data_IF_985969781324
#
_entry.id   IF_985969781324
#
_cell.length_a   1.000
_cell.length_b   1.000
_cell.length_c   1.000
_cell.angle_alpha   90.00
_cell.angle_beta   90.00
_cell.angle_gamma   90.00
#
_symmetry.space_group_name_H-M   'P 1'
#
loop_
_entity.id
_entity.type
_entity.pdbx_description
1 polymer ?
#
# COMPACT_ATOMS: atom_id res chain seq x y z
N UNK A 1 13.47 14.20 7.05
CA UNK A 1 12.23 15.04 7.71
C UNK A 1 11.20 15.04 7.18
N UNK A 2 9.84 14.31 7.35
CA UNK A 2 9.12 15.28 6.95
C UNK A 2 7.94 16.07 7.84
N UNK A 3 9.05 17.30 7.91
CA UNK A 3 8.69 18.43 8.73
C UNK A 3 7.57 19.76 8.13
N UNK A 4 6.64 19.54 8.92
CA UNK A 4 5.65 20.42 8.32
C UNK A 4 4.31 19.97 7.64
N UNK A 5 3.29 19.84 8.15
CA UNK A 5 1.75 20.12 7.92
C UNK A 5 0.93 19.12 7.84
N UNK A 6 0.17 19.11 8.44
CA UNK A 6 -1.09 17.73 8.69
C UNK A 6 -1.44 17.40 7.17
N UNK A 7 -0.94 16.09 6.89
CA UNK A 7 -1.05 15.17 6.00
C UNK A 7 -1.80 13.67 5.80
N UNK A 8 -2.86 13.34 5.39
CA UNK A 8 -3.82 12.01 4.99
C UNK A 8 -2.86 11.71 3.67
N UNK A 9 -2.78 10.04 4.17
CA UNK A 9 -2.27 9.08 3.41
C UNK A 9 -4.05 8.67 2.66
N UNK A 10 -4.22 8.31 1.77
CA UNK A 10 -5.77 8.17 0.84
C UNK A 10 -5.24 6.74 0.43
N UNK A 11 -6.20 5.87 0.51
CA UNK A 11 -6.31 4.47 -0.28
C UNK A 11 -7.49 4.52 -1.19
N UNK A 12 -7.42 4.23 -2.28
CA UNK A 12 -8.67 3.72 -2.94
C UNK A 12 -9.07 2.42 -3.55
N UNK A 13 -9.39 1.64 -2.58
CA UNK A 13 -10.03 -0.09 -2.55
C UNK A 13 -11.32 -0.09 -3.46
N UNK A 14 -11.65 0.96 -3.75
CA UNK A 14 -13.06 0.51 -4.83
C UNK A 14 -12.85 -0.42 -5.47
N UNK A 15 -13.85 -1.33 -5.69
CA UNK A 15 -13.99 -2.40 -6.43
C UNK A 15 -13.86 -4.04 -5.22
N UNK A 16 -13.01 -3.73 -4.25
CA UNK A 16 -13.02 -4.98 -2.87
C UNK A 16 -14.39 -4.71 -2.24
N UNK A 17 -15.01 -6.38 -2.77
CA UNK A 17 -16.26 -6.53 -1.54
C UNK A 17 -15.96 -7.82 -1.00
N UNK A 18 -14.66 -8.09 -1.33
CA UNK A 18 -14.29 -9.61 -0.47
C UNK A 18 -13.05 -10.31 -1.45
N UNK A 19 -12.35 -11.11 -1.20
CA UNK A 19 -11.03 -11.77 -1.15
C UNK A 19 -11.38 -12.21 -2.80
N UNK A 20 -12.88 -13.02 -3.36
CA UNK A 20 -12.82 -13.52 -4.87
C UNK A 20 -12.83 -12.34 -5.69
N UNK A 21 -13.29 -10.68 -4.90
CA UNK A 21 -12.39 -9.29 -6.05
C UNK A 21 -11.65 -9.27 -6.73
N UNK A 22 -10.19 -10.09 -5.97
CA UNK A 22 -8.78 -10.31 -6.19
C UNK A 22 -8.25 -11.55 -7.06
N UNK A 23 -9.38 -12.54 -7.53
CA UNK A 23 -8.79 -13.47 -8.23
C UNK A 23 -8.83 -13.65 -9.59
N UNK A 24 -8.15 -14.17 -10.20
CA UNK A 24 -8.28 -14.47 -11.59
C UNK A 24 -7.77 -13.53 -12.16
N UNK A 25 -6.55 -12.65 -11.72
CA UNK A 25 -6.13 -11.35 -12.20
C UNK A 25 -6.85 -10.19 -12.00
N UNK A 26 -8.09 -10.20 -11.46
CA UNK A 26 -8.73 -9.44 -11.09
C UNK A 26 -8.52 -8.24 -9.60
N UNK A 27 -8.51 -7.04 -9.69
CA UNK A 27 -8.00 -6.53 -8.40
C UNK A 27 -9.02 -5.31 -8.67
N UNK A 28 -8.40 -4.18 -7.41
CA UNK A 28 -9.70 -3.12 -7.33
C UNK A 28 -9.05 -2.22 -7.95
N UNK A 29 -9.79 -0.58 -7.95
CA UNK A 29 -9.41 0.48 -8.88
C UNK A 29 -8.06 1.08 -8.28
N UNK A 30 -7.00 1.57 -9.05
CA UNK A 30 -5.83 1.99 -8.76
C UNK A 30 -6.16 3.28 -7.70
N UNK A 31 -5.23 3.71 -6.90
CA UNK A 31 -5.41 4.89 -6.04
C UNK A 31 -4.65 4.74 -5.08
N UNK A 32 -3.42 5.57 -4.91
CA UNK A 32 -2.71 6.36 -3.42
C UNK A 32 -2.70 7.44 -3.86
N UNK A 33 -3.35 8.45 -2.87
CA UNK A 33 -3.08 9.87 -2.29
C UNK A 33 -2.70 10.62 -1.71
N UNK A 34 -1.90 11.37 -1.57
CA UNK A 34 -1.53 12.33 -0.25
C UNK A 34 -2.31 13.63 -0.56
N UNK A 35 -3.18 13.92 0.74
CA UNK A 35 -3.98 15.33 1.00
C UNK A 35 -3.36 16.06 1.81
N UNK A 36 -2.64 17.13 1.36
CA UNK A 36 -2.08 18.09 2.36
C UNK A 36 -3.52 19.36 3.24
N UNK A 37 -3.36 19.13 4.41
CA UNK A 37 -4.41 20.29 4.79
C UNK A 37 -3.46 21.36 5.39
N UNK A 38 -4.26 22.88 4.58
CA UNK A 38 -3.56 23.72 4.85
C UNK A 38 -4.12 24.45 6.69
N UNK A 39 -3.28 25.34 7.32
CA UNK A 39 -3.63 26.10 8.65
C UNK A 39 -4.87 26.88 8.18
N UNK A 40 -5.34 27.55 7.39
CA UNK A 40 -6.81 27.81 7.08
C UNK A 40 -8.04 26.74 7.01
N UNK A 41 -7.57 25.27 7.30
CA UNK A 41 -8.22 24.15 6.98
C UNK A 41 -8.89 23.95 5.51
N UNK A 42 -8.59 24.70 4.72
CA UNK A 42 -8.51 24.23 3.31
C UNK A 42 -7.25 22.58 3.22
N UNK A 43 -7.85 21.89 1.67
CA UNK A 43 -7.21 20.57 1.28
C UNK A 43 -6.69 20.99 0.17
N UNK A 44 -5.69 19.90 -0.06
CA UNK A 44 -5.44 19.75 -1.77
C UNK A 44 -4.26 18.54 -1.82
N UNK A 45 -4.64 18.16 -2.88
CA UNK A 45 -4.11 16.78 -3.41
C UNK A 45 -2.96 16.99 -3.94
N UNK A 46 -2.01 16.83 -2.74
CA UNK A 46 -0.36 17.22 -3.36
C UNK A 46 0.10 16.04 -4.16
N UNK A 47 -0.63 14.49 -4.32
CA UNK A 47 -0.02 13.83 -5.16
C UNK A 47 -1.16 13.09 -5.36
N UNK A 48 -0.89 11.77 -6.52
CA UNK A 48 -2.01 10.70 -6.76
C UNK A 48 -0.94 9.81 -7.45
N UNK A 49 -0.57 8.53 -7.34
CA UNK A 49 -0.03 7.33 -7.25
C UNK A 49 -1.41 6.50 -7.92
N UNK A 50 -0.85 5.77 -9.05
CA UNK A 50 -1.94 4.85 -9.60
C UNK A 50 -1.72 3.20 -9.30
N UNK A 51 -0.47 3.28 -8.10
CA UNK A 51 -1.04 1.86 -7.71
C UNK A 51 -1.81 1.54 -7.41
N UNK A 52 -2.22 0.26 -7.56
CA UNK A 52 -3.55 -0.84 -7.14
C UNK A 52 -3.34 -1.37 -5.72
N UNK A 53 -3.94 -1.53 -4.52
CA UNK A 53 -4.23 -1.47 -3.26
C UNK A 53 -5.32 -1.63 -2.79
N UNK A 54 -5.74 -3.42 -3.23
CA UNK A 54 -7.73 -3.69 -2.92
C UNK A 54 -7.80 -3.40 -1.28
N UNK A 55 -7.26 -3.62 -0.24
CA UNK A 55 -7.30 -3.88 0.97
C UNK A 55 -6.06 -3.39 1.64
N UNK A 56 -5.46 -2.64 1.41
CA UNK A 56 -4.05 -2.12 2.13
C UNK A 56 -4.70 -1.09 3.12
N UNK A 57 -3.84 -1.15 4.19
CA UNK A 57 -4.26 -0.06 5.55
C UNK A 57 -2.34 0.67 5.34
N UNK A 58 -2.18 1.85 4.53
CA UNK A 58 -0.86 1.91 3.96
C UNK A 58 -0.03 2.53 5.63
N UNK A 59 0.91 2.75 5.39
CA UNK A 59 2.14 2.89 6.73
C UNK A 59 2.80 3.73 6.16
N UNK A 60 3.44 5.26 6.72
CA UNK A 60 4.14 5.74 6.56
C UNK A 60 5.70 5.60 7.44
N UNK A 61 6.74 5.39 7.11
CA UNK A 61 7.94 5.25 7.41
C UNK A 61 8.65 6.95 7.65
N UNK A 62 8.42 7.40 8.82
CA UNK A 62 9.57 8.55 8.64
C UNK A 62 10.96 8.88 8.87
N UNK A 63 11.51 7.43 8.92
CA UNK A 63 12.62 7.55 8.95
C UNK A 63 13.34 7.37 7.99
N UNK A 64 12.51 6.77 6.92
CA UNK A 64 13.09 6.76 5.61
C UNK A 64 12.19 7.32 4.46
N UNK A 65 11.94 8.20 5.06
CA UNK A 65 10.52 9.09 3.59
C UNK A 65 9.59 7.93 2.82
N UNK A 66 9.25 6.27 3.66
CA UNK A 66 8.96 5.44 2.35
C UNK A 66 7.31 5.55 2.84
N UNK A 67 6.15 5.63 2.04
CA UNK A 67 5.09 4.42 2.49
C UNK A 67 4.98 3.49 1.76
N UNK A 68 4.40 2.61 2.91
CA UNK A 68 4.10 1.18 2.20
C UNK A 68 2.90 0.87 1.99
N UNK A 69 2.65 0.32 0.77
CA UNK A 69 1.40 0.08 0.57
C UNK A 69 1.00 -1.50 -0.18
N UNK A 70 0.26 -2.61 0.48
CA UNK A 70 -0.12 -3.57 -0.26
C UNK A 70 -0.94 -4.08 -1.44
N UNK A 71 0.04 -3.88 -2.64
CA UNK A 71 -0.59 -4.25 -4.04
C UNK A 71 -0.89 -4.85 -4.67
N UNK A 72 -1.73 -5.02 -5.66
CA UNK A 72 -2.07 -6.31 -6.24
C UNK A 72 -2.49 -5.15 -7.64
N UNK A 73 -1.35 -5.43 -8.51
CA UNK A 73 -1.92 -4.76 -9.67
C UNK A 73 -2.40 -5.39 -10.61
N UNK A 74 -3.53 -4.91 -11.48
CA UNK A 74 -4.41 -6.30 -12.34
C UNK A 74 -3.69 -6.56 -13.38
N UNK A 75 -3.67 -8.14 -13.82
CA UNK A 75 -2.76 -8.98 -14.47
C UNK A 75 -3.42 -9.57 -15.34
N UNK A 76 -2.82 -10.83 -16.01
CA UNK A 76 -3.64 -12.11 -16.69
C UNK A 76 -4.06 -12.79 -16.01
N UNK A 77 -5.07 -13.41 -16.78
CA UNK A 77 -5.82 -14.56 -16.04
C UNK A 77 -4.91 -15.81 -15.19
N UNK A 78 -5.04 -16.12 -14.47
CA UNK A 78 -3.95 -16.83 -13.10
C UNK A 78 -2.96 -16.10 -12.16
N UNK A 79 -2.62 -14.89 -12.68
CA UNK A 79 -1.47 -13.48 -12.19
C UNK A 79 -2.37 -13.57 -10.86
N UNK A 80 -2.67 -13.89 -9.35
CA UNK A 80 -3.05 -13.10 -8.36
C UNK A 80 -1.26 -12.51 -7.90
N UNK A 81 -0.47 -11.83 -8.23
CA UNK A 81 0.83 -11.58 -7.53
C UNK A 81 0.42 -10.83 -6.51
N UNK A 82 0.65 -10.41 -5.21
CA UNK A 82 0.76 -9.38 -4.28
C UNK A 82 1.84 -9.31 -4.43
N UNK A 83 2.36 -7.90 -3.72
CA UNK A 83 3.92 -7.12 -3.20
C UNK A 83 3.58 -5.90 -2.31
N UNK A 84 4.55 -6.11 -1.37
CA UNK A 84 4.82 -4.92 -0.49
C UNK A 84 5.44 -3.63 -1.64
N UNK A 85 5.05 -2.75 -1.76
CA UNK A 85 5.37 -1.55 -2.21
C UNK A 85 5.48 -0.67 -1.64
N UNK A 86 7.30 0.56 -2.13
CA UNK A 86 7.81 1.35 -1.33
C UNK A 86 7.25 2.18 -2.34
N UNK A 87 6.56 3.18 -1.82
CA UNK A 87 6.80 4.76 -2.35
C UNK A 87 7.21 5.91 -1.81
N UNK A 88 7.54 6.79 -2.84
CA UNK A 88 8.25 7.87 -1.66
C UNK A 88 6.92 9.11 -1.22
N UNK A 89 7.18 8.97 -0.05
CA UNK A 89 5.33 9.45 0.63
C UNK A 89 5.91 11.55 -0.08
N UNK A 90 6.68 11.95 -0.54
CA UNK A 90 7.15 12.90 -1.20
C UNK A 90 6.47 13.79 -2.41
N UNK A 91 6.85 12.80 -3.52
CA UNK A 91 6.44 12.67 -4.59
C UNK A 91 5.45 11.78 -5.23
N UNK A 92 5.13 10.60 -4.46
CA UNK A 92 4.24 9.79 -4.61
C UNK A 92 4.98 8.72 -5.90
N UNK A 93 6.17 8.49 -5.72
CA UNK A 93 6.88 7.81 -6.96
C UNK A 93 6.82 6.33 -6.61
N UNK A 94 6.68 5.30 -7.31
CA UNK A 94 6.95 4.16 -6.51
C UNK A 94 8.92 4.20 -6.91
N UNK A 95 9.10 3.14 -5.09
CA UNK A 95 10.57 3.38 -5.24
C UNK A 95 10.98 2.06 -5.68
N UNK A 96 10.03 1.07 -5.28
CA UNK A 96 10.14 -0.69 -5.42
C UNK A 96 8.73 -1.41 -5.38
N UNK A 97 9.24 -2.56 -5.62
CA UNK A 97 8.05 -3.73 -4.99
C UNK A 97 8.15 -5.12 -4.99
N UNK A 98 8.49 -5.52 -3.95
CA UNK A 98 8.72 -6.70 -3.52
C UNK A 98 7.65 -8.24 -3.38
N UNK A 99 7.72 -8.85 -4.44
CA UNK A 99 6.54 -9.97 -4.65
C UNK A 99 6.86 -10.89 -3.48
N UNK A 100 5.34 -11.12 -2.96
CA UNK A 100 5.37 -12.03 -1.83
C UNK A 100 4.69 -13.28 -1.89
N UNK A 101 3.97 -13.43 -2.88
CA UNK A 101 3.73 -14.46 -3.77
C UNK A 101 2.58 -14.57 -4.71
N UNK A 102 1.70 -15.55 -5.09
CA UNK A 102 0.92 -15.55 -6.10
C UNK A 102 -0.37 -16.78 -5.74
N UNK A 103 -1.92 -15.78 -5.54
CA UNK A 103 -3.10 -16.51 -4.74
C UNK A 103 -3.27 -15.69 -3.68
N UNK A 104 -5.07 -16.41 -3.56
CA UNK A 104 -5.20 -15.81 -2.61
C UNK A 104 -5.11 -16.08 -1.05
N UNK A 105 -4.03 -16.44 -0.77
CA UNK A 105 -3.19 -16.37 0.40
C UNK A 105 -2.49 -15.68 0.88
N UNK A 106 -2.22 -15.11 -0.02
CA UNK A 106 -1.22 -13.71 0.25
C UNK A 106 -2.11 -12.27 0.07
N UNK A 107 -3.50 -12.76 0.04
CA UNK A 107 -4.29 -11.46 0.30
C UNK A 107 -4.23 -10.82 1.65
N UNK A 108 -4.11 -10.21 2.50
CA UNK A 108 -3.98 -9.05 3.57
C UNK A 108 -5.47 -8.77 4.63
N UNK A 109 -6.51 -8.80 3.43
CA UNK A 109 -8.19 -8.63 3.69
C UNK A 109 -8.08 -7.65 4.72
N UNK A 110 -7.82 -6.07 4.52
CA UNK A 110 -7.66 -5.14 5.56
C UNK A 110 -6.76 -5.19 6.63
N UNK A 111 -6.22 -6.53 6.70
CA UNK A 111 -4.89 -6.15 7.91
C UNK A 111 -3.79 -5.45 7.77
N UNK A 112 -3.44 -4.81 8.80
CA UNK A 112 -2.18 -3.39 8.93
C UNK A 112 -1.27 -3.91 8.85
N UNK A 113 -0.56 -3.33 7.72
CA UNK A 113 0.80 -2.90 7.77
C UNK A 113 2.00 -2.66 9.19
N UNK A 114 2.71 -3.64 9.67
CA UNK A 114 3.28 -3.13 11.03
C UNK A 114 4.96 -2.91 10.70
N UNK A 115 5.18 -1.76 11.16
CA UNK A 115 7.13 -1.21 11.10
C UNK A 115 7.51 -1.79 12.17
N UNK A 116 8.28 -2.42 12.46
CA UNK A 116 9.02 -3.21 13.66
C UNK A 116 10.12 -1.97 14.40
N UNK A 117 10.60 -1.84 14.87
CA UNK A 117 11.66 -1.02 15.49
C UNK A 117 13.16 -1.15 14.67
N UNK A 118 12.87 -2.35 14.34
CA UNK A 118 14.44 -3.45 13.85
C UNK A 118 14.13 -3.10 12.43
N UNK A 119 13.44 -2.12 11.86
CA UNK A 119 13.81 -1.26 10.63
C UNK A 119 12.47 -2.81 9.74
N UNK A 120 11.89 -3.98 10.48
CA UNK A 120 11.58 -4.64 9.83
C UNK A 120 9.86 -4.16 9.34
N UNK A 121 9.54 -4.87 8.21
CA UNK A 121 8.04 -4.51 7.78
C UNK A 121 7.41 -5.80 8.14
N UNK A 122 6.18 -6.01 8.91
CA UNK A 122 5.31 -7.14 8.94
C UNK A 122 4.10 -6.73 8.25
N UNK A 123 3.60 -7.87 7.50
CA UNK A 123 2.01 -8.28 6.78
C UNK A 123 1.61 -8.90 6.90
N UNK A 124 0.52 -9.64 7.52
CA UNK A 124 -0.16 -10.52 7.95
C UNK A 124 -1.19 -10.76 6.73
N UNK A 125 -1.41 -12.09 6.17
CA UNK A 125 -2.16 -12.37 5.28
C UNK A 125 -3.17 -13.61 5.63
N UNK A 126 -3.81 -13.58 4.49
CA UNK A 126 -4.95 -15.12 4.97
C UNK A 126 -4.30 -15.93 6.12
N UNK A 127 -2.70 -16.44 5.03
CA UNK A 127 -2.51 -17.96 5.17
C UNK A 127 -1.35 -17.55 6.81
N UNK A 128 -1.24 -16.50 6.95
CA UNK A 128 -0.08 -16.03 8.06
C UNK A 128 0.31 -14.96 7.91
N UNK A 129 1.86 -14.84 8.48
CA UNK A 129 2.40 -13.55 8.60
C UNK A 129 3.95 -13.30 7.57
N UNK A 130 3.76 -12.03 6.82
CA UNK A 130 5.25 -12.09 6.27
C UNK A 130 6.33 -10.89 7.08
N UNK A 131 7.63 -11.37 6.79
CA UNK A 131 8.32 -10.41 7.42
C UNK A 131 9.07 -10.07 6.35
N UNK A 132 9.87 -8.53 6.12
CA UNK A 132 10.75 -8.44 5.23
C UNK A 132 11.69 -7.39 5.91
N UNK A 133 13.03 -8.26 5.79
CA UNK A 133 13.94 -6.80 6.22
C UNK A 133 15.29 -6.89 5.18
N UNK A 134 15.87 -6.01 5.21
CA UNK A 134 16.88 -5.84 4.77
C UNK A 134 18.23 -6.44 5.23
N UNK A 135 19.29 -6.55 4.01
CA UNK A 135 20.29 -7.39 4.29
C UNK A 135 21.59 -6.54 4.72
#
# INVERSE_FOLDING_TARGET
>A
SYAGGHSVIVENNYGYAGVQSTLLGQTSSPGVARVDLEDDGTCHVAWTSTVTAPTSVPKVSLGNGLLYVYSKPASFLLDDSWYLTAIDVGTGATRWNQRTGNGIQWNNHYASIYLGPDGSAYVPTLAGLIRFHDQ
#
